data_IF_997239032705
#
_entry.id   IF_997239032705
#
_cell.length_a   1.000
_cell.length_b   1.000
_cell.length_c   1.000
_cell.angle_alpha   90.00
_cell.angle_beta   90.00
_cell.angle_gamma   90.00
#
_symmetry.space_group_name_H-M   'P 1'
#
loop_
_entity.id
_entity.type
_entity.pdbx_description
1 polymer ?
#
# COMPACT_ATOMS: atom_id res chain seq x y z
N UNK A 1 -20.05 -32.99 -38.50
CA UNK A 1 -19.91 -31.78 -39.36
C UNK A 1 -20.75 -30.99 -38.77
N UNK A 2 -20.40 -30.29 -37.58
CA UNK A 2 -21.67 -29.71 -36.74
C UNK A 2 -21.53 -28.00 -37.13
N UNK A 3 -22.22 -27.16 -37.99
CA UNK A 3 -22.43 -25.69 -38.18
C UNK A 3 -22.71 -25.50 -36.87
N UNK A 4 -21.52 -24.42 -36.07
CA UNK A 4 -21.55 -23.45 -34.66
C UNK A 4 -22.16 -21.84 -35.72
N UNK A 5 -23.52 -21.88 -35.84
CA UNK A 5 -23.67 -20.51 -36.48
C UNK A 5 -23.29 -19.35 -35.38
N UNK A 6 -22.59 -18.41 -35.70
CA UNK A 6 -22.24 -17.15 -35.48
C UNK A 6 -23.34 -16.03 -35.51
N UNK A 7 -23.73 -16.17 -34.28
CA UNK A 7 -24.78 -15.12 -34.07
C UNK A 7 -25.48 -15.16 -32.50
N UNK A 8 -24.70 -13.96 -32.14
CA UNK A 8 -25.24 -13.34 -31.09
C UNK A 8 -24.43 -11.73 -31.25
N UNK A 9 -25.39 -10.93 -31.59
CA UNK A 9 -27.10 -11.09 -31.09
C UNK A 9 -26.84 -10.06 -30.04
N UNK A 10 -25.68 -8.88 -29.86
CA UNK A 10 -25.96 -7.67 -29.23
C UNK A 10 -27.11 -7.53 -28.02
N UNK A 11 -26.32 -7.31 -26.99
CA UNK A 11 -26.82 -7.08 -25.30
C UNK A 11 -26.04 -5.42 -25.57
N UNK A 12 -27.34 -4.74 -25.96
CA UNK A 12 -26.98 -3.17 -25.25
C UNK A 12 -27.65 -2.89 -24.20
N UNK A 13 -26.58 -2.85 -23.45
CA UNK A 13 -27.04 -2.14 -21.97
C UNK A 13 -25.35 -1.17 -21.56
N UNK A 14 -25.97 0.00 -22.11
CA UNK A 14 -25.95 1.40 -21.50
C UNK A 14 -24.03 1.97 -20.98
N UNK A 15 -23.25 1.42 -22.36
CA UNK A 15 -22.12 1.64 -22.16
C UNK A 15 -21.56 3.78 -22.41
N UNK A 16 -22.31 3.51 -20.93
CA UNK A 16 -21.95 4.83 -20.45
C UNK A 16 -20.12 5.14 -20.30
N UNK A 17 -19.63 5.96 -21.60
CA UNK A 17 -18.46 6.16 -21.29
C UNK A 17 -17.60 5.94 -20.77
N UNK A 18 -17.03 4.53 -20.39
CA UNK A 18 -16.26 3.85 -19.39
C UNK A 18 -15.00 4.54 -20.01
N UNK A 19 -14.44 5.27 -19.50
CA UNK A 19 -13.19 6.19 -19.60
C UNK A 19 -11.86 5.29 -19.25
N UNK A 20 -10.60 4.99 -19.58
CA UNK A 20 -9.67 4.84 -18.86
C UNK A 20 -8.83 6.16 -18.03
N UNK A 21 -7.89 5.68 -16.84
CA UNK A 21 -8.13 6.69 -15.91
C UNK A 21 -6.68 7.62 -16.37
N UNK A 22 -7.01 7.89 -18.12
CA UNK A 22 -6.58 8.52 -18.97
C UNK A 22 -7.68 9.57 -19.47
N UNK A 23 -8.58 9.01 -19.24
CA UNK A 23 -9.90 9.30 -20.28
C UNK A 23 -10.11 9.28 -21.83
N UNK A 24 -9.46 8.05 -22.23
CA UNK A 24 -9.76 7.53 -23.70
C UNK A 24 -10.36 6.71 -23.67
N UNK A 25 -11.24 5.82 -24.42
CA UNK A 25 -12.17 4.92 -24.80
C UNK A 25 -11.18 3.71 -23.98
N UNK A 26 -12.30 3.15 -23.10
CA UNK A 26 -11.52 1.42 -22.55
C UNK A 26 -11.83 0.25 -23.73
N UNK A 27 -10.58 0.10 -24.13
CA UNK A 27 -10.64 -0.99 -25.04
C UNK A 27 -10.52 -2.18 -24.13
N UNK A 28 -11.65 -3.25 -24.30
CA UNK A 28 -12.32 -4.53 -23.28
C UNK A 28 -10.74 -5.60 -23.38
N UNK A 29 -10.45 -5.22 -24.91
CA UNK A 29 -9.22 -6.16 -25.32
C UNK A 29 -7.71 -6.25 -25.01
N UNK A 30 -7.74 -4.81 -24.63
CA UNK A 30 -6.26 -5.11 -24.11
C UNK A 30 -6.06 -4.62 -22.64
N UNK A 31 -7.64 -3.98 -21.93
CA UNK A 31 -7.51 -3.50 -20.20
C UNK A 31 -8.32 -4.52 -19.20
N UNK A 32 -7.67 -5.18 -18.81
CA UNK A 32 -8.14 -6.48 -17.76
C UNK A 32 -8.01 -7.24 -18.22
N UNK A 33 -7.22 -8.37 -18.47
CA UNK A 33 -7.14 -9.68 -18.73
C UNK A 33 -7.01 -10.94 -17.45
N UNK A 34 -7.08 -12.05 -17.76
CA UNK A 34 -6.72 -12.97 -16.98
C UNK A 34 -5.47 -13.24 -16.32
N UNK A 35 -4.96 -12.80 -16.93
CA UNK A 35 -3.08 -12.13 -16.31
C UNK A 35 -3.22 -11.08 -15.30
N UNK A 36 -3.47 -9.96 -15.02
CA UNK A 36 -4.19 -8.96 -14.49
C UNK A 36 -4.98 -9.80 -13.05
N UNK A 37 -6.40 -10.69 -13.28
CA UNK A 37 -6.47 -11.15 -12.21
C UNK A 37 -5.61 -12.08 -11.22
N UNK A 38 -5.03 -12.78 -12.26
CA UNK A 38 -3.80 -13.75 -11.68
C UNK A 38 -3.16 -13.28 -10.99
N UNK A 39 -2.10 -12.03 -11.17
CA UNK A 39 -1.73 -10.95 -10.64
C UNK A 39 -1.66 -10.52 -9.30
N UNK A 40 -3.76 -10.24 -9.06
CA UNK A 40 -4.01 -9.91 -8.04
C UNK A 40 -4.30 -10.46 -7.35
N UNK A 41 -4.56 -11.94 -7.81
CA UNK A 41 -4.59 -13.33 -6.82
C UNK A 41 -3.45 -13.60 -6.09
N UNK A 42 -2.85 -13.27 -6.75
CA UNK A 42 -1.15 -14.02 -6.77
C UNK A 42 -0.79 -12.99 -5.39
N UNK A 43 -0.69 -11.78 -5.36
CA UNK A 43 -0.87 -11.03 -4.55
C UNK A 43 -1.21 -11.16 -3.03
N UNK A 44 -2.50 -11.47 -2.93
CA UNK A 44 -3.44 -11.79 -1.84
C UNK A 44 -3.30 -12.62 -1.40
N UNK A 45 -2.57 -13.87 -1.93
CA UNK A 45 -2.22 -15.03 -1.41
C UNK A 45 -1.46 -15.70 -0.69
N UNK A 46 -0.19 -14.61 -1.48
CA UNK A 46 0.99 -14.58 -0.96
C UNK A 46 0.90 -13.54 0.16
N UNK A 47 0.40 -12.47 0.90
CA UNK A 47 -0.11 -11.74 1.22
C UNK A 47 -0.73 -12.79 3.01
N UNK A 48 -1.81 -13.55 2.56
CA UNK A 48 -2.13 -14.39 3.76
C UNK A 48 -0.90 -15.65 3.99
N UNK A 49 -0.65 -15.95 3.28
CA UNK A 49 0.42 -16.81 3.71
C UNK A 49 1.60 -16.32 4.44
N UNK A 50 1.78 -15.42 4.15
CA UNK A 50 3.35 -14.37 4.96
C UNK A 50 2.16 -14.24 6.39
N UNK A 51 1.80 -13.67 6.45
CA UNK A 51 1.03 -13.33 7.71
C UNK A 51 0.40 -14.25 8.57
N UNK A 52 0.26 -15.21 8.15
CA UNK A 52 0.00 -17.07 8.70
C UNK A 52 1.63 -17.81 9.16
N UNK A 53 2.57 -17.38 8.48
CA UNK A 53 3.86 -17.52 8.62
C UNK A 53 4.45 -17.08 9.68
N UNK A 54 4.56 -15.65 10.05
CA UNK A 54 4.45 -15.23 10.63
C UNK A 54 4.12 -15.32 12.03
N UNK A 55 2.53 -15.05 12.15
CA UNK A 55 1.96 -15.59 13.30
C UNK A 55 2.36 -16.88 13.98
N UNK A 56 2.45 -17.84 13.29
CA UNK A 56 3.12 -19.24 13.84
C UNK A 56 4.31 -19.06 14.89
N UNK A 57 5.31 -18.80 13.90
CA UNK A 57 6.37 -18.39 14.33
C UNK A 57 6.64 -17.40 15.85
N UNK A 58 5.53 -15.80 15.77
CA UNK A 58 5.74 -15.35 16.49
C UNK A 58 4.73 -16.14 18.23
N UNK A 59 4.06 -16.71 17.76
CA UNK A 59 3.09 -17.46 18.68
C UNK A 59 4.02 -18.62 19.20
N UNK A 60 4.57 -19.54 18.97
CA UNK A 60 5.86 -20.38 19.19
C UNK A 60 6.85 -19.34 20.13
N UNK A 61 7.93 -18.59 19.56
CA UNK A 61 8.46 -17.78 20.25
C UNK A 61 7.95 -17.32 21.60
N UNK A 62 6.60 -16.36 21.76
CA UNK A 62 6.09 -16.09 22.45
C UNK A 62 5.81 -17.10 23.87
N UNK A 63 5.60 -18.06 23.78
CA UNK A 63 4.97 -19.34 24.42
C UNK A 63 6.05 -20.11 24.61
N UNK A 64 7.09 -20.34 23.79
CA UNK A 64 8.28 -21.22 24.34
C UNK A 64 9.02 -21.04 24.94
N UNK A 65 10.38 -19.76 23.89
CA UNK A 65 11.67 -18.80 24.09
C UNK A 65 11.00 -17.88 25.25
N UNK A 66 10.33 -17.16 25.03
CA UNK A 66 9.59 -15.87 26.42
C UNK A 66 8.90 -16.59 27.37
N UNK A 67 8.29 -17.81 27.72
CA UNK A 67 7.75 -18.38 28.52
C UNK A 67 6.61 -17.63 29.04
N UNK A 68 5.76 -17.02 28.54
CA UNK A 68 4.98 -15.95 28.75
C UNK A 68 3.95 -16.88 28.71
N UNK A 69 2.62 -16.68 29.93
CA UNK A 69 1.40 -17.70 30.31
C UNK A 69 0.55 -17.29 28.84
N UNK A 70 -0.11 -18.40 28.09
CA UNK A 70 -1.03 -18.62 27.12
C UNK A 70 -1.52 -17.30 26.55
N UNK A 71 -2.03 -17.21 28.06
CA UNK A 71 -2.56 -15.68 27.96
C UNK A 71 -2.53 -14.31 27.83
N UNK A 72 -1.20 -14.08 27.71
CA UNK A 72 -0.42 -13.03 27.17
C UNK A 72 0.03 -13.19 26.11
N UNK A 73 0.33 -14.55 25.68
CA UNK A 73 0.95 -14.12 23.91
C UNK A 73 -0.68 -14.13 23.40
N UNK A 74 -1.24 -14.66 23.20
CA UNK A 74 -2.43 -14.82 22.57
C UNK A 74 -3.18 -12.98 22.52
N UNK A 75 -2.73 -12.45 23.32
CA UNK A 75 -3.17 -11.05 23.67
C UNK A 75 -2.52 -10.13 21.98
N UNK A 76 -1.48 -10.51 22.84
CA UNK A 76 0.26 -9.87 21.87
C UNK A 76 0.23 -10.44 20.39
N UNK A 77 -0.31 -11.66 19.72
CA UNK A 77 -0.65 -12.37 18.37
C UNK A 77 -2.35 -11.17 17.91
N UNK A 78 -2.90 -11.42 18.97
CA UNK A 78 -4.63 -10.75 18.47
C UNK A 78 -4.46 -9.07 18.35
N UNK A 79 -3.54 -8.74 18.91
CA UNK A 79 -3.07 -6.83 19.22
C UNK A 79 -2.46 -6.81 17.45
N UNK A 80 -1.82 -7.84 17.42
CA UNK A 80 -0.76 -7.90 15.76
C UNK A 80 -1.66 -7.66 14.82
N UNK A 81 -2.74 -8.84 14.90
CA UNK A 81 -3.54 -9.27 13.96
C UNK A 81 -4.25 -7.78 13.61
N UNK A 82 -5.05 -7.42 14.99
CA UNK A 82 -5.67 -6.20 14.80
C UNK A 82 -5.03 -4.93 13.80
N UNK A 83 -3.71 -4.74 14.16
CA UNK A 83 -2.90 -4.22 13.86
C UNK A 83 -2.88 -3.64 12.50
N UNK A 84 -2.58 -5.18 12.17
CA UNK A 84 -2.45 -4.88 10.16
C UNK A 84 -4.26 -5.10 9.85
N UNK A 85 -5.08 -5.42 10.39
CA UNK A 85 -6.41 -5.03 9.87
C UNK A 85 -6.74 -3.47 9.32
N UNK A 86 -6.27 -2.76 10.55
CA UNK A 86 -6.33 -1.59 10.65
C UNK A 86 -5.36 -0.74 9.69
N UNK A 87 -3.58 -1.22 9.65
CA UNK A 87 -2.74 -0.95 8.62
C UNK A 87 -3.74 -1.11 7.25
N UNK A 88 -4.17 -2.57 7.13
CA UNK A 88 -4.95 -2.23 5.53
C UNK A 88 -6.50 -2.02 5.51
N UNK A 89 -7.00 -0.96 6.16
CA UNK A 89 -7.63 -0.08 6.22
C UNK A 89 -7.24 1.33 5.70
N UNK A 90 -6.15 1.58 6.42
CA UNK A 90 -5.64 3.09 6.14
C UNK A 90 -4.62 2.97 4.89
N UNK A 91 -4.15 1.17 4.58
CA UNK A 91 -3.69 1.38 3.07
C UNK A 91 -4.60 1.25 1.99
N UNK A 92 -5.70 1.10 2.48
CA UNK A 92 -7.09 1.34 1.09
C UNK A 92 -7.31 2.49 1.03
N UNK A 93 -7.56 3.13 2.23
CA UNK A 93 -7.83 4.81 2.67
C UNK A 93 -7.02 5.35 1.89
N UNK A 94 -5.91 4.87 1.68
CA UNK A 94 -4.52 5.83 1.42
C UNK A 94 -4.48 5.51 -0.54
N UNK A 95 -5.22 4.34 -0.73
CA UNK A 95 -5.18 4.07 -1.56
C UNK A 95 -6.47 4.85 -2.60
N UNK A 96 -7.61 4.92 -2.00
CA UNK A 96 -8.90 5.62 -2.55
C UNK A 96 -8.52 7.67 -2.26
N UNK A 97 -7.32 7.85 -1.28
CA UNK A 97 -7.49 9.21 -1.51
C UNK A 97 -5.91 9.41 -2.31
N UNK A 98 -5.81 8.48 -2.85
CA UNK A 98 -4.42 9.06 -4.29
C UNK A 98 -5.08 9.45 -5.49
N UNK A 99 -6.30 10.32 -5.03
CA UNK A 99 -6.58 11.41 -5.74
C UNK A 99 -6.13 12.78 -4.97
N UNK A 100 -5.98 12.82 -3.96
CA UNK A 100 -5.70 13.72 -2.89
C UNK A 100 -4.26 13.41 -2.09
N UNK A 101 -3.30 12.63 -2.57
CA UNK A 101 -2.10 12.32 -1.72
C UNK A 101 -0.83 13.18 -2.09
N UNK A 102 -0.79 14.30 -3.24
CA UNK A 102 0.09 14.98 -3.58
C UNK A 102 0.24 16.02 -2.30
N UNK A 103 -0.73 16.48 -1.35
CA UNK A 103 -1.03 17.51 -0.68
C UNK A 103 -0.07 17.12 0.47
N UNK A 104 -0.22 16.38 1.25
CA UNK A 104 0.22 15.53 2.32
C UNK A 104 1.45 15.47 2.14
N UNK A 105 2.26 14.78 0.85
CA UNK A 105 3.62 15.03 0.88
C UNK A 105 4.59 16.15 0.21
N UNK A 106 3.51 17.56 -0.54
CA UNK A 106 4.26 18.58 -0.62
C UNK A 106 4.06 19.21 0.42
N UNK A 107 3.41 19.25 1.68
CA UNK A 107 3.23 19.96 2.99
C UNK A 107 4.57 19.17 3.55
N UNK A 108 4.90 18.40 4.04
CA UNK A 108 5.69 17.50 4.69
C UNK A 108 7.15 17.33 4.04
N UNK A 109 7.60 17.64 2.87
CA UNK A 109 8.23 17.49 2.64
C UNK A 109 8.89 19.19 2.39
N UNK A 110 8.16 20.03 2.25
CA UNK A 110 8.25 21.23 2.18
C UNK A 110 8.83 21.77 4.19
N UNK A 111 7.55 21.08 4.55
CA UNK A 111 8.89 21.86 5.94
C UNK A 111 10.09 21.08 6.26
N UNK A 112 9.76 19.64 6.05
CA UNK A 112 11.04 19.23 6.08
C UNK A 112 12.45 20.07 5.40
N UNK A 113 12.47 20.40 4.10
CA UNK A 113 13.22 21.29 3.33
C UNK A 113 14.04 22.46 3.88
N UNK A 114 12.72 23.34 4.68
CA UNK A 114 12.85 24.68 5.53
C UNK A 114 13.77 24.32 6.59
N UNK A 115 13.31 23.48 7.27
CA UNK A 115 14.26 22.88 8.88
C UNK A 115 15.69 22.39 8.49
N UNK A 116 16.05 21.78 7.52
CA UNK A 116 16.92 21.69 6.65
C UNK A 116 17.61 22.79 6.45
N UNK A 117 16.74 23.57 5.68
CA UNK A 117 18.49 25.05 5.54
C UNK A 117 18.31 25.49 6.78
N UNK A 118 17.74 25.56 7.23
CA UNK A 118 17.97 26.49 8.56
C UNK A 118 19.12 25.93 9.18
N UNK A 119 19.01 24.76 8.83
CA UNK A 119 20.17 24.19 10.24
C UNK A 119 21.31 24.15 9.65
N UNK A 120 21.45 23.93 8.06
CA UNK A 120 22.97 24.24 7.30
C UNK A 120 22.54 25.76 7.64
N UNK A 121 22.23 27.03 7.66
CA UNK A 121 22.53 28.23 7.66
C UNK A 121 23.38 28.20 9.01
N UNK A 122 22.94 27.86 9.69
CA UNK A 122 23.20 28.33 10.96
C UNK A 122 24.32 27.21 11.57
N UNK A 123 24.92 26.03 10.95
CA UNK A 123 26.01 25.66 11.17
C UNK A 123 27.12 26.12 10.18
N UNK A 124 26.77 26.94 9.25
CA UNK A 124 27.96 27.13 8.42
C UNK A 124 28.35 28.78 8.70
N UNK A 125 27.30 29.32 9.67
CA UNK A 125 27.80 30.90 10.08
C UNK A 125 28.16 30.35 11.51
N UNK A 126 27.78 29.56 12.01
CA UNK A 126 28.84 29.10 14.01
C UNK A 126 30.46 28.39 13.21
N UNK A 127 30.75 27.86 12.09
CA UNK A 127 31.81 27.87 11.20
C UNK A 127 32.54 28.76 11.00
N UNK A 128 32.10 29.91 10.50
CA UNK A 128 32.44 30.99 9.98
C UNK A 128 33.00 31.88 10.32
N UNK A 129 32.37 31.97 11.92
CA UNK A 129 32.20 32.66 12.96
C UNK A 129 33.58 31.89 13.56
N UNK A 130 33.45 30.65 13.97
CA UNK A 130 35.04 30.19 14.49
C UNK A 130 36.25 30.37 14.37
N UNK A 131 36.36 30.36 12.19
CA UNK A 131 37.74 30.75 11.79
C UNK A 131 37.73 32.12 11.87
N UNK A 132 37.45 32.74 12.05
CA UNK A 132 37.42 34.58 12.14
C UNK A 132 37.43 34.73 13.61
N UNK A 133 38.06 33.65 14.39
CA UNK A 133 38.38 33.96 16.30
C UNK A 133 39.74 33.12 16.26
N UNK A 134 40.30 32.64 15.31
CA UNK A 134 41.16 32.19 15.37
C UNK A 134 42.48 32.66 14.08
#
# INVERSE_FOLDING_TARGET
>A
MVLVDNHAGKDGAEDGNLVDFRGNPVDKSRTGGWLAAGLILGTELSERVCVMGISMNLVTYLVGDLHLPSSKSANIVTNFMGTLNLLGLLGGFLADAKLGRYLTVAIFASIAAVVRFLSKLKIEKLFRISTRKI
#
